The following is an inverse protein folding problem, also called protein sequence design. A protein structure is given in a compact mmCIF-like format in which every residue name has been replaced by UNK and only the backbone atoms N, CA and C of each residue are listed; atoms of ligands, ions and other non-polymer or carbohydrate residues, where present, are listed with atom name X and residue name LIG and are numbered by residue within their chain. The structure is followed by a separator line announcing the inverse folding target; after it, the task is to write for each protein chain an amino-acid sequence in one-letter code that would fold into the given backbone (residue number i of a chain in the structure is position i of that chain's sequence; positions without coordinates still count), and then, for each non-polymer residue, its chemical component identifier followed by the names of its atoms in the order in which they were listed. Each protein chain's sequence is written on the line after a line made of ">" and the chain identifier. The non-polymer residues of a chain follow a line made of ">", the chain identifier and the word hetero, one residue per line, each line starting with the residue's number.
data_IF_516531712168
#
_entry.id   IF_516531712168
#
_cell.length_a   1.000
_cell.length_b   1.000
_cell.length_c   1.000
_cell.angle_alpha   90.00
_cell.angle_beta   90.00
_cell.angle_gamma   90.00
#
_symmetry.space_group_name_H-M   'P 1'
#
loop_
_entity.id
_entity.type
_entity.pdbx_description
1 polymer ?
#
# COMPACT_ATOMS: atom_id res chain seq x y z
N UNK A 1 2.16 -28.53 6.58
CA UNK A 1 3.76 -27.46 6.39
C UNK A 1 2.91 -26.42 6.95
N UNK A 2 3.42 -25.28 7.78
CA UNK A 2 2.30 -23.89 7.99
C UNK A 2 3.61 -23.33 7.06
N UNK A 3 3.06 -22.64 5.86
CA UNK A 3 3.08 -21.64 4.44
C UNK A 3 2.70 -20.55 5.38
N UNK A 4 3.78 -19.66 6.58
CA UNK A 4 3.93 -18.79 7.17
C UNK A 4 4.14 -17.72 5.89
N UNK A 5 2.50 -16.87 5.63
CA UNK A 5 2.89 -16.07 5.07
C UNK A 5 3.46 -14.50 4.48
N UNK A 6 5.02 -14.53 4.41
CA UNK A 6 5.80 -13.62 4.26
C UNK A 6 5.07 -12.63 4.81
N UNK A 7 5.63 -11.17 5.60
CA UNK A 7 4.65 -10.29 6.06
C UNK A 7 4.13 -9.03 4.84
N UNK A 8 3.33 -9.60 4.24
CA UNK A 8 2.63 -8.41 3.39
C UNK A 8 1.99 -7.33 4.20
N UNK A 9 2.67 -6.00 3.93
CA UNK A 9 2.27 -4.87 4.04
C UNK A 9 0.84 -4.43 3.57
N UNK A 10 0.13 -3.95 4.32
CA UNK A 10 -1.28 -3.62 3.52
C UNK A 10 -1.60 -2.44 3.47
N UNK A 11 -1.96 -2.03 2.39
CA UNK A 11 -2.27 -0.45 1.92
C UNK A 11 -3.47 -0.13 3.06
N UNK A 12 -3.35 0.99 3.37
CA UNK A 12 -4.42 1.82 4.08
C UNK A 12 -5.54 2.39 3.57
N UNK A 13 -5.21 2.67 2.61
CA UNK A 13 -6.91 3.44 1.59
C UNK A 13 -7.61 1.84 0.96
N UNK A 14 -6.98 0.40 0.22
CA UNK A 14 -7.70 -0.53 -0.12
C UNK A 14 -7.16 -1.65 0.39
N UNK A 15 -7.03 -1.54 1.41
CA UNK A 15 -6.89 -2.71 2.86
C UNK A 15 -5.75 -4.17 1.69
N UNK A 16 -5.25 -3.81 0.72
CA UNK A 16 -4.79 -4.88 0.39
C UNK A 16 -3.54 -5.13 0.28
N UNK A 17 -3.11 -6.42 0.27
CA UNK A 17 -1.96 -6.60 0.26
C UNK A 17 -0.58 -5.92 -0.92
N UNK A 18 0.15 -5.09 -0.35
CA UNK A 18 1.25 -4.64 -0.87
C UNK A 18 2.34 -5.11 -1.27
N UNK A 19 2.59 -5.86 -1.58
CA UNK A 19 4.03 -6.66 -2.46
C UNK A 19 5.07 -5.17 -2.59
N UNK A 20 6.45 -5.89 -2.05
CA UNK A 20 7.56 -4.90 -2.53
C UNK A 20 7.90 -4.65 -3.86
N UNK A 21 6.97 -5.03 -4.59
CA UNK A 21 7.09 -4.45 -6.21
C UNK A 21 6.23 -2.97 -5.83
N UNK A 22 4.81 -3.06 -5.40
CA UNK A 22 4.07 -1.78 -5.59
C UNK A 22 4.35 -1.18 -4.04
N UNK A 23 4.86 -1.59 -3.62
CA UNK A 23 5.45 -0.83 -1.67
C UNK A 23 5.49 1.03 -2.38
N UNK A 24 5.09 1.35 -1.46
CA UNK A 24 4.85 2.89 -1.32
C UNK A 24 4.90 3.52 0.44
N UNK A 25 5.92 3.99 0.68
CA UNK A 25 6.07 4.33 2.25
C UNK A 25 5.74 5.61 2.32
N UNK A 26 4.41 6.29 2.84
CA UNK A 26 4.15 7.50 2.56
C UNK A 26 3.61 8.35 4.08
N UNK A 27 4.71 9.17 4.84
CA UNK A 27 4.09 8.98 6.41
C UNK A 27 4.06 8.18 7.43
N UNK A 28 5.10 7.20 7.24
CA UNK A 28 4.71 6.15 8.25
C UNK A 28 4.06 5.10 7.62
N UNK A 29 3.24 5.02 7.13
CA UNK A 29 2.24 4.70 6.30
C UNK A 29 2.38 3.54 4.73
N UNK A 30 1.92 2.20 4.66
CA UNK A 30 2.31 1.74 3.51
C UNK A 30 1.12 2.18 2.63
N UNK A 31 1.61 2.35 1.23
CA UNK A 31 0.31 2.60 0.12
C UNK A 31 0.60 1.61 -0.91
N UNK A 32 -0.03 1.48 -1.87
CA UNK A 32 0.29 0.97 -3.38
C UNK A 32 0.95 2.17 -3.82
N UNK A 33 1.98 2.27 -4.59
CA UNK A 33 2.00 3.16 -5.70
C UNK A 33 0.77 3.92 -6.62
N UNK A 34 -0.25 3.10 -6.73
CA UNK A 34 -1.65 3.91 -7.10
C UNK A 34 -2.55 3.79 -6.25
N UNK A 35 -2.74 3.55 -4.89
CA UNK A 35 -3.78 3.88 -4.12
C UNK A 35 -3.11 4.85 -3.43
N UNK A 36 -1.82 5.74 -3.44
CA UNK A 36 -1.41 7.16 -2.38
C UNK A 36 -1.99 8.33 -3.58
N UNK A 37 -3.29 8.55 -2.99
CA UNK A 37 -4.41 9.98 -3.15
C UNK A 37 -4.30 10.64 -2.96
N UNK A 38 -4.33 11.87 -3.06
CA UNK A 38 -4.42 13.40 -2.35
C UNK A 38 -6.15 13.42 -1.66
N UNK A 39 -6.18 13.78 -0.32
CA UNK A 39 -7.50 13.30 0.28
C UNK A 39 -8.66 14.91 -0.28
N UNK A 40 -7.35 15.72 -0.64
CA UNK A 40 -8.09 17.04 -1.36
C UNK A 40 -8.65 17.05 -3.06
N UNK A 41 -7.95 16.28 -3.56
CA UNK A 41 -8.24 16.31 -4.95
C UNK A 41 -8.70 14.72 -5.62
N UNK A 42 -8.86 14.05 -4.63
CA UNK A 42 -8.81 12.74 -4.82
C UNK A 42 -8.16 11.87 -6.25
N UNK A 43 -6.99 12.49 -6.57
CA UNK A 43 -6.38 12.16 -7.86
C UNK A 43 -5.53 11.69 -7.37
N UNK A 44 -4.99 10.25 -7.88
CA UNK A 44 -3.55 9.58 -8.17
C UNK A 44 -2.55 10.28 -8.10
N UNK A 45 -2.00 10.29 -7.15
CA UNK A 45 -0.75 10.80 -7.25
C UNK A 45 0.50 9.74 -7.51
N UNK A 46 1.13 10.34 -8.59
CA UNK A 46 1.85 9.38 -9.81
C UNK A 46 2.98 9.35 -9.21
#
# INVERSE_FOLDING_TARGET
>A
MPFTPAKVEKCVRCDKSVYAAERMEAGGNIWHKRCFCCSKCDMLLK
#
